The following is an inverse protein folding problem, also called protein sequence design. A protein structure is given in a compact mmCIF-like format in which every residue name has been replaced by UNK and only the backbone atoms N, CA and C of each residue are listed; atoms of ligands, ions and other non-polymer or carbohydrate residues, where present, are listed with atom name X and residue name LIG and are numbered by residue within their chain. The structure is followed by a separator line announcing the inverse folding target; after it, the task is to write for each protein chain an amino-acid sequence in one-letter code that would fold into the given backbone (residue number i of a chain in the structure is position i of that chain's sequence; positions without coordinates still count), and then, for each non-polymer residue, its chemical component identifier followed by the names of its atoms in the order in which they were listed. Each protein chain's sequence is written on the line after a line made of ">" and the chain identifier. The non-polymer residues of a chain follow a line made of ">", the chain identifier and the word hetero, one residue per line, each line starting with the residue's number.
data_IF_980826186250
#
_entry.id   IF_980826186250
#
_cell.length_a   1.000
_cell.length_b   1.000
_cell.length_c   1.000
_cell.angle_alpha   90.00
_cell.angle_beta   90.00
_cell.angle_gamma   90.00
#
_symmetry.space_group_name_H-M   'P 1'
#
loop_
_entity.id
_entity.type
_entity.pdbx_description
1 polymer ?
#
# COMPACT_ATOMS: atom_id res chain seq x y z
N UNK A 1 10.31 -17.70 1.64
CA UNK A 1 10.80 -16.69 1.71
C UNK A 1 9.96 -15.86 1.33
N UNK A 2 9.65 -16.43 -0.28
CA UNK A 2 8.18 -15.55 -1.18
C UNK A 2 6.72 -15.86 -0.39
N UNK A 3 7.05 -16.15 0.15
CA UNK A 3 5.48 -15.95 1.61
C UNK A 3 5.35 -14.66 2.17
N UNK A 4 6.82 -14.43 2.94
CA UNK A 4 7.05 -13.14 3.41
C UNK A 4 6.70 -11.85 2.93
N UNK A 5 5.81 -10.86 2.84
CA UNK A 5 5.21 -9.66 2.54
C UNK A 5 7.12 -8.64 2.57
N UNK A 6 7.68 -8.26 1.98
CA UNK A 6 8.97 -7.49 2.13
C UNK A 6 8.51 -5.97 2.24
N UNK A 7 8.50 -5.03 3.05
CA UNK A 7 8.17 -4.05 3.43
C UNK A 7 8.77 -2.96 2.20
N UNK A 8 9.97 -3.25 1.64
CA UNK A 8 10.83 -2.60 0.57
C UNK A 8 10.95 -3.29 -0.64
N UNK A 9 11.24 -2.81 -1.93
CA UNK A 9 11.50 -3.26 -3.12
C UNK A 9 12.74 -4.00 -2.95
N UNK A 10 13.94 -3.71 -2.60
CA UNK A 10 14.90 -4.72 -2.35
C UNK A 10 15.03 -5.01 -0.86
N UNK A 11 15.33 -6.51 -1.06
CA UNK A 11 14.77 -7.60 -0.13
C UNK A 11 16.65 -7.62 0.75
N UNK A 12 16.81 -7.35 1.93
CA UNK A 12 18.25 -7.11 2.22
C UNK A 12 18.37 -8.14 3.25
N UNK A 13 19.30 -8.98 2.53
CA UNK A 13 19.82 -10.30 3.82
C UNK A 13 20.90 -10.48 4.01
N UNK A 14 21.45 -10.72 5.08
CA UNK A 14 22.85 -10.35 5.43
C UNK A 14 23.17 -11.65 5.34
N UNK A 15 24.44 -12.23 5.16
CA UNK A 15 24.55 -14.15 5.04
C UNK A 15 25.44 -14.40 6.07
N UNK A 16 24.64 -14.72 7.05
CA UNK A 16 25.51 -14.89 8.55
C UNK A 16 25.99 -13.88 9.47
N UNK A 17 26.65 -14.01 10.36
CA UNK A 17 27.41 -13.04 11.41
C UNK A 17 28.72 -13.49 11.94
N UNK A 18 29.65 -12.91 11.94
CA UNK A 18 30.97 -13.06 12.49
C UNK A 18 31.38 -14.15 11.93
N UNK A 19 31.66 -14.87 10.75
CA UNK A 19 32.28 -16.04 10.39
C UNK A 19 33.71 -16.53 10.75
N UNK A 20 34.16 -15.32 11.09
CA UNK A 20 35.62 -15.43 11.26
C UNK A 20 35.89 -15.64 13.11
N UNK A 21 34.68 -15.87 13.55
CA UNK A 21 34.55 -16.51 14.90
C UNK A 21 33.88 -17.77 15.18
N UNK A 22 34.77 -18.61 15.74
CA UNK A 22 34.09 -20.23 15.46
C UNK A 22 33.11 -20.14 16.75
N UNK A 23 32.14 -19.16 17.08
CA UNK A 23 31.13 -19.58 18.18
C UNK A 23 29.96 -19.26 16.81
N UNK A 24 30.21 -18.25 15.91
CA UNK A 24 29.25 -17.96 15.31
C UNK A 24 29.36 -18.87 13.67
N UNK A 25 30.59 -19.89 13.73
CA UNK A 25 30.79 -20.59 12.73
C UNK A 25 30.57 -21.86 12.71
N UNK A 26 29.56 -22.81 13.60
CA UNK A 26 29.91 -24.48 13.86
C UNK A 26 30.55 -24.66 14.55
N UNK A 27 31.43 -23.62 15.47
CA UNK A 27 32.35 -24.34 16.47
C UNK A 27 34.37 -24.11 16.00
N UNK A 28 33.96 -24.17 14.54
CA UNK A 28 34.93 -23.38 13.77
C UNK A 28 35.52 -22.94 12.79
N UNK A 29 35.79 -21.88 12.67
CA UNK A 29 36.05 -21.11 12.20
C UNK A 29 37.01 -21.47 10.69
N UNK A 30 35.89 -20.84 9.50
CA UNK A 30 36.64 -21.90 8.28
C UNK A 30 36.09 -21.24 6.82
N UNK A 31 37.12 -20.08 6.41
CA UNK A 31 36.99 -19.40 5.43
C UNK A 31 36.35 -19.79 4.07
N UNK A 32 37.16 -21.40 3.68
CA UNK A 32 36.83 -21.94 2.43
C UNK A 32 35.22 -22.23 2.43
N UNK A 33 34.84 -22.72 3.51
CA UNK A 33 33.15 -23.25 3.57
C UNK A 33 32.17 -22.16 3.74
N UNK A 34 33.03 -21.10 4.31
CA UNK A 34 31.66 -19.55 4.37
C UNK A 34 31.64 -18.87 2.85
N UNK A 35 32.90 -19.31 2.34
CA UNK A 35 32.80 -18.56 0.98
C UNK A 35 31.90 -19.89 0.07
N UNK A 36 31.99 -21.12 -0.04
CA UNK A 36 31.34 -21.79 -0.56
C UNK A 36 29.54 -21.40 -0.36
N UNK A 37 29.42 -21.55 1.00
CA UNK A 37 27.96 -21.28 1.64
C UNK A 37 27.19 -19.61 1.24
N UNK A 38 28.28 -18.56 0.91
CA UNK A 38 27.61 -17.40 0.53
C UNK A 38 27.52 -17.34 -1.03
N UNK A 39 28.72 -18.35 -1.50
CA UNK A 39 28.09 -18.22 -3.11
C UNK A 39 27.36 -18.82 -3.60
N UNK A 40 27.09 -20.09 -3.37
CA UNK A 40 25.51 -20.75 -3.11
C UNK A 40 24.00 -20.17 -2.87
N UNK A 41 24.55 -19.71 -1.63
CA UNK A 41 23.11 -18.90 -0.98
C UNK A 41 22.78 -17.20 -1.74
N UNK A 42 24.15 -16.75 -2.80
CA UNK A 42 23.82 -15.52 -3.27
C UNK A 42 22.88 -16.18 -4.63
N UNK A 43 23.12 -17.16 -5.27
CA UNK A 43 22.87 -17.70 -6.21
C UNK A 43 21.42 -17.92 -6.45
N UNK A 44 21.46 -18.98 -5.48
CA UNK A 44 19.81 -19.19 -4.77
C UNK A 44 19.00 -17.83 -4.71
N UNK A 45 19.36 -16.73 -4.02
CA UNK A 45 18.63 -15.60 -3.61
C UNK A 45 18.29 -14.75 -4.77
N UNK A 46 19.58 -14.50 -6.36
CA UNK A 46 19.05 -13.71 -6.96
C UNK A 46 17.96 -14.99 -7.95
N UNK A 47 18.62 -16.09 -8.20
CA UNK A 47 17.45 -16.84 -9.00
C UNK A 47 15.88 -16.93 -8.29
N UNK A 48 15.88 -16.79 -6.93
CA UNK A 48 14.42 -16.55 -6.82
C UNK A 48 14.23 -15.28 -6.93
N UNK A 49 14.58 -14.00 -7.01
CA UNK A 49 14.46 -13.01 -7.64
C UNK A 49 15.58 -11.92 -7.36
N UNK A 50 15.21 -10.92 -8.87
CA UNK A 50 16.86 -9.47 -8.56
C UNK A 50 16.48 -8.81 -7.89
N UNK A 51 15.27 -8.86 -6.61
CA UNK A 51 15.25 -7.65 -5.66
C UNK A 51 15.86 -8.12 -4.79
N UNK A 52 16.25 -9.45 -4.64
CA UNK A 52 17.36 -9.43 -3.27
C UNK A 52 18.57 -8.66 -3.10
N UNK A 53 19.03 -8.12 -2.26
CA UNK A 53 20.00 -7.47 -1.82
C UNK A 53 21.15 -8.19 -1.16
N UNK A 54 22.10 -8.63 -1.05
CA UNK A 54 22.56 -9.82 -0.64
C UNK A 54 23.70 -8.69 -0.07
N UNK A 55 24.40 -9.18 1.66
CA UNK A 55 25.37 -8.39 1.97
C UNK A 55 26.05 -9.56 2.47
N UNK A 56 27.58 -9.43 2.42
CA UNK A 56 28.37 -10.47 3.67
C UNK A 56 27.92 -10.41 5.21
N UNK A 57 28.16 -11.46 6.00
CA UNK A 57 28.15 -11.16 7.11
C UNK A 57 29.54 -10.45 7.69
N UNK A 58 29.53 -9.77 8.35
CA UNK A 58 30.12 -8.58 9.14
C UNK A 58 31.18 -9.32 9.75
N UNK A 59 32.23 -8.64 9.77
CA UNK A 59 33.63 -9.39 10.64
C UNK A 59 34.39 -8.85 11.46
N UNK A 60 34.50 -9.60 12.92
CA UNK A 60 35.44 -8.70 13.41
C UNK A 60 36.77 -8.46 12.94
N UNK A 61 36.57 -7.10 12.89
CA UNK A 61 37.88 -6.55 12.31
C UNK A 61 39.46 -6.91 13.04
N UNK A 62 39.05 -6.69 14.42
CA UNK A 62 40.19 -6.96 15.91
C UNK A 62 40.55 -8.62 15.72
N UNK A 63 39.72 -9.36 15.45
CA UNK A 63 39.93 -10.69 16.04
C UNK A 63 41.43 -11.18 15.22
N UNK A 64 42.22 -12.08 16.15
CA UNK A 64 43.72 -12.26 15.79
C UNK A 64 43.59 -12.80 15.00
N UNK A 65 44.82 -13.67 14.43
CA UNK A 65 45.00 -14.83 14.06
C UNK A 65 45.29 -16.05 14.71
N UNK A 66 44.31 -16.87 15.23
CA UNK A 66 44.18 -17.96 16.48
C UNK A 66 43.23 -19.23 15.80
N UNK A 67 43.24 -19.90 14.96
CA UNK A 67 42.61 -20.74 14.12
C UNK A 67 42.26 -22.29 16.00
N UNK A 68 42.03 -22.85 15.58
CA UNK A 68 40.27 -22.83 15.58
C UNK A 68 39.37 -21.98 15.43
N UNK A 69 39.83 -21.26 16.24
CA UNK A 69 38.83 -20.11 17.48
C UNK A 69 38.63 -18.71 16.60
N UNK A 70 39.27 -17.77 16.10
CA UNK A 70 39.90 -16.97 15.45
C UNK A 70 40.21 -16.68 14.22
N UNK A 71 40.04 -16.30 13.00
CA UNK A 71 40.40 -15.85 11.81
C UNK A 71 40.32 -14.42 11.54
N UNK A 72 42.29 -13.66 11.43
CA UNK A 72 42.26 -12.24 10.61
C UNK A 72 41.58 -12.22 9.68
N UNK A 73 40.80 -11.04 9.66
CA UNK A 73 39.71 -10.47 8.46
C UNK A 73 40.39 -10.50 7.67
N UNK A 74 41.31 -9.41 7.40
CA UNK A 74 42.20 -9.75 5.80
C UNK A 74 42.42 -11.26 5.24
N UNK A 75 42.99 -12.22 6.32
CA UNK A 75 43.32 -13.60 6.14
C UNK A 75 41.83 -14.22 5.49
N UNK A 76 41.25 -13.65 5.80
CA UNK A 76 40.22 -14.85 5.83
C UNK A 76 39.27 -14.30 4.67
N UNK A 77 39.23 -13.07 4.22
CA UNK A 77 38.75 -12.37 3.34
C UNK A 77 39.54 -12.76 1.96
N UNK A 78 41.39 -12.95 2.04
CA UNK A 78 41.99 -13.05 0.83
C UNK A 78 41.75 -15.24 0.63
N UNK A 79 41.64 -15.47 1.63
CA UNK A 79 41.60 -17.27 1.60
C UNK A 79 40.03 -17.55 0.95
N UNK A 80 38.75 -16.54 1.68
CA UNK A 80 37.45 -16.75 0.37
C UNK A 80 37.81 -16.41 -0.86
N UNK A 81 38.34 -15.54 -1.35
CA UNK A 81 38.65 -15.50 -3.11
C UNK A 81 39.24 -16.16 -3.72
N UNK A 82 40.68 -16.76 -2.57
CA UNK A 82 41.03 -17.73 -3.13
C UNK A 82 40.41 -19.40 -3.54
N UNK A 83 39.40 -19.24 -2.75
CA UNK A 83 38.82 -20.12 -2.66
C UNK A 83 37.45 -20.22 -3.95
N UNK A 84 36.82 -19.01 -3.79
CA UNK A 84 36.25 -18.71 -5.04
C UNK A 84 36.02 -17.26 -5.70
N UNK A 85 37.30 -17.32 -6.69
CA UNK A 85 37.72 -16.12 -7.49
C UNK A 85 36.57 -15.18 -7.58
N UNK A 86 36.45 -13.66 -7.25
CA UNK A 86 35.61 -13.54 -7.46
C UNK A 86 34.20 -13.05 -6.39
N UNK A 87 34.39 -14.20 -5.78
CA UNK A 87 33.10 -13.95 -4.93
C UNK A 87 32.56 -12.73 -4.06
N UNK A 88 33.10 -11.58 -4.01
CA UNK A 88 33.03 -10.13 -3.36
C UNK A 88 32.69 -9.71 -4.70
N UNK A 89 32.61 -9.53 -5.65
CA UNK A 89 31.91 -9.51 -6.82
C UNK A 89 30.55 -10.00 -7.37
N UNK A 90 29.94 -10.68 -6.49
CA UNK A 90 28.67 -11.04 -6.37
C UNK A 90 27.98 -10.45 -5.43
N UNK A 91 28.00 -9.74 -4.28
CA UNK A 91 27.57 -8.97 -2.94
C UNK A 91 27.19 -7.53 -3.74
N UNK A 92 25.94 -6.94 -3.21
CA UNK A 92 25.73 -5.83 -3.81
C UNK A 92 25.80 -4.86 -2.91
N UNK A 93 26.33 -5.13 -1.36
CA UNK A 93 26.77 -4.29 -0.38
C UNK A 93 27.10 -4.56 0.58
N UNK A 94 28.45 -3.96 1.33
CA UNK A 94 29.43 -4.63 2.00
C UNK A 94 28.97 -4.34 3.63
N UNK A 95 28.91 -5.25 4.29
CA UNK A 95 28.85 -5.13 5.70
C UNK A 95 29.80 -5.21 6.70
N UNK A 96 29.55 -4.39 7.85
CA UNK A 96 31.19 -3.68 8.44
C UNK A 96 30.22 -4.01 10.13
N UNK A 97 31.31 -4.61 10.98
CA UNK A 97 31.18 -3.90 12.07
C UNK A 97 32.33 -3.55 12.76
N UNK A 98 32.49 -2.07 12.49
CA UNK A 98 33.09 -0.90 12.97
C UNK A 98 32.93 -0.51 14.34
N UNK A 99 33.47 -2.15 14.95
CA UNK A 99 33.38 -1.11 16.52
C UNK A 99 35.23 -0.35 17.27
N UNK A 100 34.54 0.15 18.35
CA UNK A 100 35.97 0.73 18.46
C UNK A 100 36.49 0.19 19.42
N UNK A 101 37.50 -0.32 19.15
CA UNK A 101 38.14 -1.29 19.78
C UNK A 101 39.82 -0.74 20.69
N UNK A 102 40.74 -1.09 21.28
CA UNK A 102 40.38 -2.47 22.54
C UNK A 102 38.95 -2.22 22.98
N UNK A 103 38.27 -3.26 23.15
CA UNK A 103 37.20 -3.56 24.11
C UNK A 103 36.38 -1.99 24.15
N UNK A 104 35.63 -1.84 22.82
CA UNK A 104 35.02 -0.93 22.57
C UNK A 104 34.60 0.63 23.24
N UNK A 105 35.61 1.02 23.50
CA UNK A 105 36.09 2.06 23.96
C UNK A 105 37.23 3.16 23.11
N UNK A 106 37.38 2.71 22.25
CA UNK A 106 38.68 3.82 21.20
C UNK A 106 37.42 5.10 20.95
N UNK A 107 38.71 6.13 20.47
CA UNK A 107 38.17 7.13 20.22
C UNK A 107 37.15 7.43 19.11
N UNK A 108 36.10 8.48 19.15
CA UNK A 108 35.61 8.30 17.92
C UNK A 108 35.84 9.43 16.88
N UNK A 109 37.26 9.48 17.23
CA UNK A 109 38.28 10.38 16.39
C UNK A 109 39.29 9.62 15.77
N UNK A 110 39.32 7.76 16.20
CA UNK A 110 40.21 6.83 15.25
C UNK A 110 40.05 6.97 14.08
N UNK A 111 41.08 6.61 13.67
CA UNK A 111 41.06 5.61 12.06
C UNK A 111 41.95 4.27 11.99
N UNK A 112 40.96 4.22 11.05
CA UNK A 112 41.82 2.51 10.27
C UNK A 112 41.23 1.38 10.56
N UNK A 113 41.81 0.11 11.31
CA UNK A 113 41.23 -1.33 11.42
C UNK A 113 41.28 -1.25 12.82
N UNK A 114 39.97 -2.07 13.09
CA UNK A 114 39.51 -1.97 14.74
C UNK A 114 39.27 -0.70 15.59
N UNK A 115 38.78 0.60 14.81
CA UNK A 115 38.38 1.74 14.92
C UNK A 115 36.65 1.54 14.12
N UNK A 116 35.58 2.99 14.64
CA UNK A 116 34.55 3.29 13.97
C UNK A 116 34.46 3.21 12.95
N UNK A 117 36.10 3.80 12.14
CA UNK A 117 36.34 3.63 10.26
C UNK A 117 36.66 2.38 9.87
N UNK A 118 36.43 1.32 10.10
CA UNK A 118 36.63 0.25 10.19
C UNK A 118 36.47 -0.39 8.43
N UNK A 119 35.60 0.37 8.40
CA UNK A 119 34.58 0.26 6.95
C UNK A 119 35.55 0.72 5.86
N UNK A 120 36.38 1.88 6.33
CA UNK A 120 37.07 2.86 5.33
C UNK A 120 38.36 1.68 4.92
N UNK A 121 38.77 0.87 5.69
CA UNK A 121 39.81 -0.30 5.46
C UNK A 121 39.70 -1.39 4.79
N UNK A 122 38.45 -1.75 4.85
CA UNK A 122 37.41 -2.94 4.46
C UNK A 122 37.41 -2.50 3.43
N UNK A 123 36.46 -1.30 3.05
CA UNK A 123 36.43 -0.95 1.46
C UNK A 123 37.25 -0.52 0.68
N UNK A 124 38.97 -0.48 0.97
CA UNK A 124 40.30 -0.73 0.67
C UNK A 124 40.88 -1.85 0.48
N UNK A 125 40.70 -2.57 1.32
CA UNK A 125 41.05 -4.05 0.84
C UNK A 125 39.68 -4.52 0.09
N UNK A 126 38.83 -4.34 -0.09
CA UNK A 126 37.48 -5.32 -1.19
C UNK A 126 38.28 -4.81 -2.43
N UNK A 127 38.16 -2.83 -2.46
CA UNK A 127 38.56 -2.60 -3.69
C UNK A 127 39.63 -2.92 -4.22
N UNK A 128 40.95 -3.33 -3.46
CA UNK A 128 41.97 -4.19 -4.41
C UNK A 128 41.65 -5.34 -4.36
N UNK A 129 41.03 -6.38 -3.83
CA UNK A 129 40.83 -7.95 -4.11
C UNK A 129 39.85 -7.88 -5.35
N UNK A 130 39.08 -7.04 -5.52
CA UNK A 130 37.71 -6.97 -6.74
C UNK A 130 38.64 -6.32 -7.95
N UNK A 131 39.90 -5.11 -7.72
CA UNK A 131 40.19 -4.64 -8.58
C UNK A 131 39.13 -3.76 -9.01
N UNK A 132 38.70 -2.70 -8.22
CA UNK A 132 38.16 -1.32 -8.68
C UNK A 132 36.87 -1.51 -8.16
N UNK A 133 36.11 -2.97 -7.46
CA UNK A 133 34.63 -2.69 -7.15
C UNK A 133 33.93 -1.74 -5.76
N UNK A 134 33.34 -0.55 -5.89
CA UNK A 134 32.84 -0.23 -4.81
C UNK A 134 31.49 -0.70 -3.96
N UNK A 135 31.13 -1.06 -3.03
CA UNK A 135 30.23 -1.46 -2.88
C UNK A 135 29.65 -0.51 -1.67
N UNK A 136 28.14 -0.28 -1.69
CA UNK A 136 27.99 0.76 -0.40
C UNK A 136 27.82 -0.58 0.77
N UNK A 137 28.37 0.79 2.03
CA UNK A 137 28.31 0.28 3.24
C UNK A 137 27.40 0.35 4.19
N UNK A 138 27.23 -0.83 4.65
CA UNK A 138 26.36 -1.21 5.67
C UNK A 138 27.08 -1.35 7.02
N UNK A 139 26.76 -0.59 8.64
CA UNK A 139 27.22 -0.48 9.67
C UNK A 139 26.13 -1.10 10.17
N UNK A 140 26.22 -2.59 10.44
CA UNK A 140 25.11 -3.60 10.64
C UNK A 140 25.31 -3.40 12.59
N UNK A 141 26.75 -3.39 12.72
CA UNK A 141 26.89 -3.69 14.29
C UNK A 141 28.47 -2.23 14.21
N UNK A 142 27.75 -1.70 15.34
CA UNK A 142 28.52 -0.56 16.53
C UNK A 142 28.55 0.03 17.04
N UNK A 143 29.29 0.31 18.29
CA UNK A 143 28.89 0.99 19.53
C UNK A 143 29.70 1.14 20.36
N UNK A 144 29.67 1.86 21.58
CA UNK A 144 30.58 1.84 22.61
C UNK A 144 29.82 0.96 23.95
N UNK A 145 30.60 0.30 24.85
CA UNK A 145 30.65 0.29 26.07
C UNK A 145 30.20 1.54 26.76
N UNK A 146 29.22 1.92 27.65
CA UNK A 146 28.98 3.09 28.83
C UNK A 146 29.36 2.54 30.15
N UNK A 147 29.22 3.34 31.29
CA UNK A 147 29.96 2.77 32.69
C UNK A 147 28.32 2.26 33.34
N UNK A 148 27.29 2.75 32.80
CA UNK A 148 26.07 2.07 33.35
C UNK A 148 25.80 0.46 32.65
N UNK A 149 25.24 -0.38 33.64
CA UNK A 149 24.65 -1.58 33.30
C UNK A 149 24.01 -2.17 34.50
N UNK A 150 23.77 -3.05 34.88
CA UNK A 150 23.51 -4.02 35.54
C UNK A 150 24.17 -3.75 37.24
N UNK A 151 25.44 -3.88 36.99
CA UNK A 151 26.97 -3.16 37.84
C UNK A 151 27.25 -2.43 36.82
N UNK A 152 27.57 -1.17 37.89
CA UNK A 152 28.63 0.16 37.30
C UNK A 152 30.22 -0.63 37.21
N UNK A 153 31.03 -0.30 35.84
CA UNK A 153 32.20 -0.21 35.49
C UNK A 153 33.03 0.89 35.34
N UNK A 154 33.16 1.24 36.13
CA UNK A 154 33.88 2.37 36.30
C UNK A 154 35.04 3.18 35.30
N UNK A 155 35.76 1.93 35.00
CA UNK A 155 36.64 2.08 33.58
C UNK A 155 36.18 2.75 32.36
N UNK A 156 34.49 1.88 32.16
CA UNK A 156 33.87 2.50 30.91
C UNK A 156 33.40 4.06 30.45
N UNK A 157 33.50 4.78 29.63
CA UNK A 157 32.54 5.90 29.45
C UNK A 157 31.55 5.96 29.98
N UNK A 158 31.18 7.71 30.61
CA UNK A 158 29.54 8.00 30.94
C UNK A 158 28.10 7.00 29.60
N UNK A 159 27.37 6.79 29.35
CA UNK A 159 26.40 6.85 28.72
C UNK A 159 26.15 8.54 28.35
N UNK A 160 26.68 9.52 29.07
CA UNK A 160 26.79 11.01 28.76
C UNK A 160 27.67 11.02 27.59
N UNK A 161 28.66 10.60 28.11
CA UNK A 161 30.35 10.29 26.96
C UNK A 161 29.84 9.84 25.59
N UNK A 162 29.16 8.51 25.98
CA UNK A 162 29.19 8.05 24.83
C UNK A 162 27.62 8.26 23.28
N UNK A 163 26.90 9.12 24.24
CA UNK A 163 26.56 10.20 23.40
C UNK A 163 27.03 11.04 22.57
N UNK A 164 27.94 12.17 23.35
CA UNK A 164 29.14 12.46 22.05
C UNK A 164 29.82 12.08 21.32
N UNK A 165 30.00 10.88 21.60
CA UNK A 165 30.76 10.09 20.55
C UNK A 165 29.94 9.33 19.56
N UNK A 166 28.38 9.34 19.55
CA UNK A 166 27.40 8.66 18.89
C UNK A 166 27.32 10.11 17.81
N UNK A 167 27.13 11.37 18.50
CA UNK A 167 26.69 12.42 17.76
C UNK A 167 28.39 12.86 16.81
N UNK A 168 29.17 12.65 17.59
CA UNK A 168 30.66 13.15 16.41
C UNK A 168 30.85 11.73 15.26
N UNK A 169 30.79 10.40 15.25
CA UNK A 169 30.19 9.60 14.50
C UNK A 169 29.75 9.95 13.30
N UNK A 170 28.44 9.94 13.47
CA UNK A 170 27.36 10.56 12.82
C UNK A 170 27.62 11.69 12.24
N UNK A 171 28.19 12.73 12.24
CA UNK A 171 28.63 14.27 12.18
C UNK A 171 29.76 13.84 11.05
N UNK A 172 30.82 13.38 11.60
CA UNK A 172 32.31 12.61 10.91
C UNK A 172 32.55 11.56 10.04
N UNK A 173 32.64 10.59 10.99
CA UNK A 173 32.89 9.18 11.05
C UNK A 173 32.04 8.24 9.64
N UNK A 174 30.53 8.43 10.18
CA UNK A 174 29.75 7.39 9.00
C UNK A 174 28.77 8.70 8.04
N UNK A 175 29.32 9.93 7.91
CA UNK A 175 28.93 10.76 7.01
C UNK A 175 29.34 10.27 5.84
N UNK A 176 30.41 9.39 5.53
CA UNK A 176 30.66 9.16 4.32
C UNK A 176 29.27 8.50 3.28
N UNK A 177 29.50 9.15 1.95
CA UNK A 177 28.55 8.93 1.20
C UNK A 177 28.65 7.72 0.61
N UNK A 178 29.16 6.99 0.72
CA UNK A 178 29.55 5.12 0.66
C UNK A 178 28.58 4.82 2.08
N UNK A 179 28.02 5.60 3.21
CA UNK A 179 27.62 4.39 4.29
C UNK A 179 25.56 4.87 4.12
N UNK A 180 25.13 3.62 3.87
CA UNK A 180 23.84 3.53 3.65
C UNK A 180 23.30 3.53 4.92
N UNK A 181 23.78 2.60 6.32
CA UNK A 181 22.90 2.68 7.14
C UNK A 181 23.92 2.42 8.03
N UNK A 182 23.69 2.65 9.52
CA UNK A 182 24.35 2.21 10.94
C UNK A 182 23.33 1.87 11.57
N UNK A 183 23.89 0.88 12.61
CA UNK A 183 22.59 0.21 13.23
C UNK A 183 23.51 0.34 14.61
N UNK A 184 23.59 1.33 15.74
CA UNK A 184 24.18 1.15 17.08
C UNK A 184 23.40 -0.38 17.80
N UNK A 185 24.18 -0.66 18.36
CA UNK A 185 24.30 -2.04 19.18
C UNK A 185 24.03 -1.27 20.67
N UNK A 186 23.14 -1.52 21.71
CA UNK A 186 22.28 -1.53 20.91
C UNK A 186 20.45 -1.14 21.73
N UNK A 187 19.41 -1.34 21.23
CA UNK A 187 18.16 -0.74 21.73
C UNK A 187 18.00 -1.62 23.31
N UNK A 188 17.75 -2.65 23.59
CA UNK A 188 17.64 -3.11 24.72
C UNK A 188 18.23 -4.86 24.82
N UNK A 189 18.73 -5.13 25.83
CA UNK A 189 19.60 -6.27 25.95
C UNK A 189 20.06 -5.72 27.56
N UNK A 190 19.16 -6.22 28.67
CA UNK A 190 19.57 -6.65 29.81
C UNK A 190 20.04 -7.00 30.64
N UNK A 191 21.23 -8.09 30.13
CA UNK A 191 22.02 -9.06 31.08
C UNK A 191 23.09 -9.03 30.44
N UNK A 192 24.06 -9.76 31.35
CA UNK A 192 25.83 -9.45 30.94
C UNK A 192 26.43 -10.77 29.79
N UNK A 193 27.16 -10.23 28.83
CA UNK A 193 28.12 -9.41 28.90
C UNK A 193 27.51 -7.36 27.46
N UNK A 194 26.21 -7.54 27.38
CA UNK A 194 25.74 -6.57 26.88
C UNK A 194 24.97 -5.62 27.49
N UNK A 195 24.71 -5.72 28.79
CA UNK A 195 24.09 -4.72 29.37
C UNK A 195 24.66 -3.20 29.79
N UNK A 196 25.98 -3.14 29.10
CA UNK A 196 26.96 -1.94 28.90
C UNK A 196 26.67 -0.84 27.67
N UNK A 197 25.77 -2.03 26.81
CA UNK A 197 25.73 -1.52 25.24
C UNK A 197 24.11 -0.71 25.50
N UNK A 198 23.27 -1.59 26.50
CA UNK A 198 21.67 -0.99 26.31
C UNK A 198 21.66 0.90 26.47
N UNK A 199 20.85 0.55 25.66
CA UNK A 199 20.26 2.26 25.73
C UNK A 199 18.80 1.99 26.35
N UNK A 200 18.61 1.42 26.49
CA UNK A 200 17.22 1.71 27.57
C UNK A 200 17.85 1.14 29.09
N UNK A 201 17.21 1.64 30.08
CA UNK A 201 17.69 1.56 31.48
C UNK A 201 17.58 0.11 32.58
N UNK A 202 18.21 -0.22 32.27
CA UNK A 202 17.71 -1.52 33.69
C UNK A 202 16.69 -1.39 34.55
N UNK A 203 15.04 -1.81 34.21
CA UNK A 203 14.07 -1.39 35.15
C UNK A 203 14.12 -2.55 36.12
N UNK A 204 14.55 -2.51 37.43
CA UNK A 204 14.47 -3.55 38.68
C UNK A 204 13.51 -3.89 38.82
N UNK A 205 12.00 -3.59 38.82
CA UNK A 205 10.65 -3.80 39.13
C UNK A 205 9.78 -4.37 37.45
N UNK A 206 10.56 -4.49 36.42
CA UNK A 206 10.18 -5.50 35.78
C UNK A 206 10.49 -6.88 35.69
N UNK A 207 9.36 -7.61 36.10
CA UNK A 207 10.01 -9.50 36.40
C UNK A 207 10.63 -9.65 34.99
N UNK A 208 11.05 -10.51 34.95
CA UNK A 208 12.15 -11.32 34.10
C UNK A 208 11.36 -11.74 32.61
N UNK A 209 10.01 -11.33 32.65
CA UNK A 209 9.00 -12.41 31.43
C UNK A 209 8.63 -11.05 30.79
N UNK A 210 8.48 -9.57 30.93
CA UNK A 210 8.17 -8.60 30.13
C UNK A 210 8.80 -7.89 29.46
N UNK A 211 10.27 -8.57 28.91
CA UNK A 211 11.03 -7.98 28.53
C UNK A 211 10.93 -7.31 26.70
N UNK A 212 9.23 -7.75 26.23
CA UNK A 212 9.41 -8.17 24.81
C UNK A 212 7.95 -7.17 24.20
N UNK A 213 7.35 -6.21 24.79
CA UNK A 213 6.56 -5.71 24.10
C UNK A 213 6.28 -4.24 24.53
N UNK A 214 7.26 -3.38 24.20
CA UNK A 214 6.19 -1.93 24.05
C UNK A 214 7.68 -1.13 23.16
N UNK A 215 7.73 -0.94 22.00
CA UNK A 215 8.55 0.08 21.37
C UNK A 215 7.44 0.73 20.46
N UNK A 216 7.15 2.55 20.99
CA UNK A 216 6.53 3.65 20.85
C UNK A 216 5.45 4.03 22.13
N UNK A 217 5.67 4.46 22.84
CA UNK A 217 5.33 5.14 23.98
C UNK A 217 5.94 5.54 24.97
N UNK A 218 7.23 5.10 25.62
CA UNK A 218 8.02 5.14 26.04
C UNK A 218 8.71 6.92 26.45
N UNK A 219 8.33 7.10 28.10
CA UNK A 219 8.85 8.21 28.18
C UNK A 219 11.00 8.41 28.39
N UNK A 220 11.01 9.77 28.21
CA UNK A 220 12.55 9.63 27.56
C UNK A 220 13.46 9.11 29.11
N UNK A 221 12.34 9.01 30.09
CA UNK A 221 13.20 8.59 31.36
C UNK A 221 13.79 7.32 31.75
N UNK A 222 13.09 6.17 30.57
CA UNK A 222 13.50 5.22 30.71
C UNK A 222 14.74 4.81 29.84
N UNK A 223 15.65 5.76 29.63
CA UNK A 223 16.15 5.42 28.16
C UNK A 223 17.67 6.45 28.62
N UNK A 224 19.17 5.81 28.72
CA UNK A 224 20.25 6.28 29.02
C UNK A 224 20.81 7.58 28.22
N UNK A 225 21.08 8.89 28.59
CA UNK A 225 21.19 9.87 27.71
C UNK A 225 22.06 9.73 26.42
N UNK A 226 23.01 8.29 25.82
CA UNK A 226 22.79 8.46 24.18
C UNK A 226 21.50 8.44 23.23
N UNK A 227 20.66 7.45 24.49
CA UNK A 227 19.29 7.23 22.77
C UNK A 227 18.67 8.96 22.81
N UNK A 228 19.05 10.02 24.00
CA UNK A 228 18.19 10.89 24.00
C UNK A 228 19.46 11.98 22.86
N UNK A 229 20.57 11.89 22.50
CA UNK A 229 21.63 12.48 22.31
C UNK A 229 21.22 11.77 20.78
N UNK A 230 20.68 10.70 20.27
CA UNK A 230 20.77 9.99 19.34
C UNK A 230 19.71 10.24 18.71
N UNK A 231 18.43 10.07 19.20
CA UNK A 231 17.22 10.83 18.47
C UNK A 231 17.07 11.90 17.91
N UNK A 232 17.78 13.14 18.89
CA UNK A 232 17.89 14.54 18.50
C UNK A 232 18.76 14.86 17.24
N UNK A 233 19.56 13.93 17.11
CA UNK A 233 20.59 13.67 15.25
C UNK A 233 19.39 14.25 14.49
N UNK A 234 19.36 14.92 13.60
CA UNK A 234 18.97 14.96 12.32
C UNK A 234 19.20 13.83 11.17
N UNK A 235 18.35 12.97 10.70
CA UNK A 235 17.94 12.39 10.16
C UNK A 235 17.76 12.26 8.55
N UNK A 236 17.64 11.90 7.35
CA UNK A 236 17.23 11.36 6.42
C UNK A 236 16.12 10.38 6.51
N UNK A 237 14.76 10.91 6.26
CA UNK A 237 13.58 9.80 6.72
C UNK A 237 13.94 8.30 6.07
N UNK A 238 14.40 7.21 6.83
CA UNK A 238 14.55 6.02 6.33
C UNK A 238 13.54 5.70 5.17
N UNK A 239 13.29 6.13 4.09
CA UNK A 239 12.24 5.73 2.84
C UNK A 239 12.89 4.62 1.80
N UNK A 240 12.89 3.81 2.25
CA UNK A 240 13.42 3.26 1.18
C UNK A 240 12.35 3.00 -0.41
N UNK A 241 12.30 2.45 -1.03
CA UNK A 241 11.26 2.46 -2.39
C UNK A 241 10.19 1.15 -1.80
N UNK A 242 9.29 1.36 -2.35
CA UNK A 242 8.02 0.41 -2.03
C UNK A 242 7.67 0.20 -3.46
N UNK A 243 7.05 -1.13 -3.15
CA UNK A 243 6.33 -1.43 -4.85
C UNK A 243 4.81 -1.27 -4.30
N UNK A 244 4.05 -0.22 -5.11
CA UNK A 244 2.57 0.01 -5.03
C UNK A 244 1.76 -0.58 -6.03
N UNK A 245 0.98 -1.54 -5.75
CA UNK A 245 0.60 -2.56 -6.47
C UNK A 245 -0.94 -2.88 -6.18
N UNK A 246 -1.89 -2.36 -6.82
CA UNK A 246 -2.84 -2.53 -6.90
C UNK A 246 -3.83 -3.53 -8.14
N UNK A 247 -4.82 -4.51 -7.46
CA UNK A 247 -6.01 -5.12 -8.78
C UNK A 247 -7.17 -4.71 -7.87
N UNK A 248 -7.91 -4.48 -9.85
CA UNK A 248 -9.25 -3.94 -9.63
C UNK A 248 -9.80 -5.20 -9.44
N UNK A 249 -10.75 -5.74 -8.47
CA UNK A 249 -11.42 -6.84 -8.06
C UNK A 249 -13.10 -6.73 -8.99
N UNK A 250 -13.48 -5.77 -9.47
CA UNK A 250 -14.50 -5.48 -9.64
C UNK A 250 -14.24 -5.23 -11.31
N UNK A 251 -14.96 -6.49 -12.07
CA UNK A 251 -14.43 -5.96 -13.60
C UNK A 251 -15.76 -5.78 -14.00
N UNK A 252 -17.22 -5.18 -13.28
CA UNK A 252 -18.58 -4.86 -13.57
C UNK A 252 -18.33 -3.85 -14.70
N UNK A 253 -18.78 -4.19 -15.79
CA UNK A 253 -18.84 -3.25 -17.12
C UNK A 253 -19.76 -2.19 -16.70
N UNK A 254 -19.80 -0.84 -16.41
CA UNK A 254 -20.66 0.00 -16.09
C UNK A 254 -21.61 0.28 -17.16
N UNK A 255 -22.89 0.10 -16.02
CA UNK A 255 -24.09 0.22 -17.14
C UNK A 255 -24.60 1.70 -17.95
N UNK A 256 -25.04 1.56 -19.31
CA UNK A 256 -25.79 2.93 -20.17
C UNK A 256 -25.83 3.70 -19.20
N UNK A 257 -24.99 4.78 -18.89
CA UNK A 257 -25.90 5.92 -18.62
C UNK A 257 -26.50 6.65 -18.95
N UNK A 258 -27.45 7.35 -17.92
CA UNK A 258 -28.02 9.11 -18.88
C UNK A 258 -27.76 10.14 -18.57
N UNK A 259 -27.32 11.40 -19.86
CA UNK A 259 -27.05 12.05 -19.99
C UNK A 259 -27.07 13.04 -18.96
N UNK A 260 -26.65 13.77 -18.45
CA UNK A 260 -26.77 14.98 -17.30
C UNK A 260 -26.99 14.07 -15.84
N UNK A 261 -27.09 13.27 -15.86
CA UNK A 261 -26.99 12.45 -14.26
C UNK A 261 -25.99 11.77 -13.99
N UNK A 262 -26.48 11.62 -12.33
CA UNK A 262 -25.13 11.57 -11.75
C UNK A 262 -24.77 10.10 -11.10
N UNK A 263 -24.02 9.60 -11.53
CA UNK A 263 -23.99 8.21 -10.69
C UNK A 263 -23.02 7.75 -9.85
N UNK A 264 -22.98 6.93 -8.81
CA UNK A 264 -22.18 6.55 -7.77
C UNK A 264 -21.68 5.10 -8.36
N UNK A 265 -20.27 4.83 -8.38
CA UNK A 265 -19.87 3.38 -8.17
C UNK A 265 -18.64 3.05 -7.28
N UNK A 266 -18.69 1.68 -6.75
CA UNK A 266 -17.56 1.25 -5.72
C UNK A 266 -16.94 0.85 -6.34
N UNK A 267 -15.46 1.21 -6.72
CA UNK A 267 -14.30 0.77 -7.02
C UNK A 267 -13.52 -0.23 -5.71
N UNK A 268 -13.39 -1.48 -6.23
CA UNK A 268 -12.88 -2.49 -5.12
C UNK A 268 -11.70 -2.86 -5.44
N UNK A 269 -10.57 -2.66 -4.82
CA UNK A 269 -9.08 -2.79 -5.29
C UNK A 269 -8.31 -3.70 -3.71
N UNK A 270 -7.29 -4.47 -4.49
CA UNK A 270 -6.87 -5.32 -3.79
C UNK A 270 -5.60 -4.90 -3.05
N UNK A 271 -4.63 -4.34 -2.35
CA UNK A 271 -3.29 -4.19 -1.97
C UNK A 271 -2.62 -5.52 -2.63
N UNK A 272 -1.75 -5.15 -3.57
CA UNK A 272 -0.85 -6.13 -3.75
C UNK A 272 0.55 -6.14 -3.68
N UNK A 273 0.26 -4.41 -3.15
CA UNK A 273 1.92 -3.69 -3.14
C UNK A 273 2.93 -4.23 -1.68
N UNK A 274 3.84 -3.53 -1.35
CA UNK A 274 4.08 -3.58 0.00
C UNK A 274 3.99 -2.31 1.08
N UNK A 275 3.70 -1.32 0.78
CA UNK A 275 3.02 -0.55 1.61
C UNK A 275 1.59 -0.55 2.12
N UNK A 276 1.08 -0.50 3.59
CA UNK A 276 0.23 -0.36 4.15
C UNK A 276 -0.64 0.92 3.65
N UNK A 277 -1.91 1.09 3.60
CA UNK A 277 -2.53 2.16 2.28
C UNK A 277 -3.46 3.21 3.31
N UNK A 278 -2.85 4.09 3.60
CA UNK A 278 -3.75 5.12 4.65
C UNK A 278 -3.08 4.98 5.53
N UNK A 279 -1.80 4.43 6.23
CA UNK A 279 -0.82 4.37 7.13
C UNK A 279 -0.27 5.79 7.53
N UNK A 280 0.23 6.21 6.24
CA UNK A 280 1.12 7.41 6.20
C UNK A 280 0.54 8.70 5.89
N UNK A 281 -0.17 8.63 4.66
CA UNK A 281 -0.79 9.32 3.08
C UNK A 281 -2.31 8.62 2.84
N UNK A 282 -3.03 9.69 2.36
CA UNK A 282 -4.51 8.97 1.67
C UNK A 282 -3.83 8.67 0.53
N UNK A 283 -4.19 7.42 0.11
CA UNK A 283 -4.71 6.69 -0.81
C UNK A 283 -5.80 7.24 -1.95
N UNK A 284 -6.17 7.78 -2.85
CA UNK A 284 -7.09 8.08 -3.67
C UNK A 284 -7.02 7.38 -5.35
N UNK A 285 -7.81 7.10 -5.95
CA UNK A 285 -8.34 7.10 -7.10
C UNK A 285 -8.26 8.62 -8.04
N UNK A 286 -7.33 8.78 -9.40
CA UNK A 286 -7.36 9.84 -9.73
C UNK A 286 -7.82 9.42 -11.40
N UNK A 287 -8.16 10.44 -12.30
CA UNK A 287 -8.67 9.91 -13.06
C UNK A 287 -7.00 10.32 -14.45
N UNK A 288 -6.65 10.10 -15.27
CA UNK A 288 -5.25 10.38 -15.73
C UNK A 288 -5.86 11.23 -17.24
N UNK A 289 -7.11 10.82 -17.66
CA UNK A 289 -7.34 11.25 -19.25
C UNK A 289 -8.74 12.28 -18.94
N UNK A 290 -8.50 13.18 -19.16
CA UNK A 290 -9.58 13.96 -18.84
C UNK A 290 -10.32 14.21 -20.18
N UNK A 291 -11.36 13.36 -20.80
CA UNK A 291 -12.38 13.90 -21.47
C UNK A 291 -13.56 14.71 -21.38
N UNK A 292 -13.67 15.75 -22.11
CA UNK A 292 -14.36 17.00 -22.48
C UNK A 292 -16.23 16.44 -22.04
N UNK A 293 -16.63 17.03 -21.11
CA UNK A 293 -18.13 16.65 -20.40
C UNK A 293 -18.16 15.42 -20.19
N UNK A 294 -17.63 15.02 -19.27
CA UNK A 294 -16.83 13.66 -18.59
C UNK A 294 -16.52 14.19 -17.13
N UNK A 295 -17.24 14.29 -16.41
CA UNK A 295 -16.45 14.65 -14.84
C UNK A 295 -16.91 13.10 -13.61
N UNK A 296 -15.60 12.85 -13.14
CA UNK A 296 -15.02 12.21 -12.47
C UNK A 296 -15.28 12.26 -11.16
N UNK A 297 -15.37 12.35 -9.84
CA UNK A 297 -15.03 12.93 -8.48
C UNK A 297 -14.79 11.16 -7.58
N UNK A 298 -13.78 11.30 -7.01
CA UNK A 298 -13.19 10.41 -6.22
C UNK A 298 -13.06 10.75 -4.49
N UNK A 299 -13.71 10.10 -3.65
CA UNK A 299 -13.25 10.30 -2.53
C UNK A 299 -12.37 9.95 -2.02
N UNK A 300 -11.58 9.46 -2.31
CA UNK A 300 -10.08 8.18 -1.45
C UNK A 300 -10.51 7.05 -1.19
N UNK A 301 -10.01 6.23 -0.42
CA UNK A 301 -10.46 5.27 0.63
C UNK A 301 -11.61 5.48 1.49
N UNK A 302 -12.51 4.82 1.34
CA UNK A 302 -13.64 4.88 2.14
C UNK A 302 -13.29 4.56 3.87
N UNK A 303 -13.32 5.91 4.66
CA UNK A 303 -12.91 6.04 6.04
C UNK A 303 -11.92 6.18 6.36
N UNK A 304 -10.62 6.25 8.13
CA UNK A 304 -9.71 5.77 7.97
C UNK A 304 -8.90 4.71 8.08
N UNK A 305 -9.28 3.72 7.70
CA UNK A 305 -8.80 2.10 7.55
C UNK A 305 -7.37 2.14 6.74
N UNK A 306 -6.57 1.08 7.58
CA UNK A 306 -4.98 1.51 6.62
C UNK A 306 -5.75 -0.06 6.20
N UNK A 307 -5.04 -0.11 4.82
CA UNK A 307 -5.28 -1.45 4.00
C UNK A 307 -4.17 -2.28 3.30
N UNK A 308 -3.78 -3.54 4.76
CA UNK A 308 -2.40 -3.91 4.62
C UNK A 308 -2.56 -4.82 3.36
N UNK A 309 -1.31 -5.02 2.81
CA UNK A 309 -0.92 -6.00 1.82
C UNK A 309 -1.99 -7.62 1.72
N UNK A 310 -2.22 -8.10 0.72
CA UNK A 310 -3.14 -8.88 0.30
C UNK A 310 -4.72 -8.52 0.77
N UNK A 311 -4.87 -7.28 1.35
CA UNK A 311 -6.50 -6.79 1.74
C UNK A 311 -7.33 -5.74 0.81
N UNK A 312 -8.56 -5.62 0.80
CA UNK A 312 -9.03 -5.04 0.19
C UNK A 312 -9.80 -3.70 0.49
N UNK A 313 -10.14 -2.61 -0.61
CA UNK A 313 -10.58 -1.58 -0.24
C UNK A 313 -11.68 -0.79 -1.04
N UNK A 314 -12.43 -0.27 -0.57
CA UNK A 314 -13.64 0.50 -1.32
C UNK A 314 -13.48 1.47 -1.66
N UNK A 315 -13.48 2.23 -3.07
CA UNK A 315 -12.81 3.57 -3.48
C UNK A 315 -14.51 4.03 -4.36
N UNK A 316 -15.07 5.32 -3.74
CA UNK A 316 -16.46 5.31 -3.88
C UNK A 316 -15.66 6.31 -4.98
N UNK A 317 -16.59 6.27 -6.14
CA UNK A 317 -16.33 7.55 -7.67
C UNK A 317 -17.65 8.06 -8.14
N UNK A 318 -17.89 8.89 -8.42
CA UNK A 318 -18.90 9.77 -8.85
C UNK A 318 -18.63 10.38 -10.22
N UNK A 319 -19.86 9.96 -11.25
CA UNK A 319 -19.55 10.01 -12.56
C UNK A 319 -20.64 10.80 -12.87
N UNK A 320 -20.11 12.27 -13.64
CA UNK A 320 -21.60 12.30 -14.52
C UNK A 320 -21.11 12.83 -16.04
N UNK A 321 -21.87 12.46 -17.06
CA UNK A 321 -21.40 12.97 -18.67
C UNK A 321 -23.04 13.65 -19.04
N UNK A 322 -22.11 15.13 -19.32
CA UNK A 322 -23.12 16.44 -19.95
C UNK A 322 -23.74 15.41 -21.56
N UNK A 323 -23.04 14.73 -22.08
CA UNK A 323 -23.29 14.70 -23.86
C UNK A 323 -23.44 13.03 -23.88
N UNK A 324 -24.37 12.60 -24.49
CA UNK A 324 -24.50 11.13 -25.79
C UNK A 324 -23.31 10.55 -26.04
N UNK A 325 -22.58 9.72 -26.19
CA UNK A 325 -21.59 9.10 -26.51
C UNK A 325 -20.59 8.07 -25.53
N UNK A 326 -19.91 7.84 -26.58
CA UNK A 326 -19.07 6.64 -25.41
C UNK A 326 -17.68 7.29 -25.33
N UNK A 327 -17.38 6.81 -23.98
CA UNK A 327 -16.21 7.36 -23.17
C UNK A 327 -15.37 6.36 -22.52
N UNK A 328 -13.96 6.87 -22.72
CA UNK A 328 -13.15 5.64 -22.12
C UNK A 328 -12.39 6.50 -20.80
N UNK A 329 -12.23 5.84 -19.58
CA UNK A 329 -12.08 6.16 -18.33
C UNK A 329 -10.46 5.50 -18.44
N UNK A 330 -9.67 6.51 -17.85
CA UNK A 330 -8.29 5.46 -17.43
C UNK A 330 -8.12 6.35 -16.05
N UNK A 331 -8.25 5.26 -14.98
CA UNK A 331 -7.48 5.74 -13.17
C UNK A 331 -6.33 4.94 -12.88
N UNK A 332 -5.78 5.39 -12.17
CA UNK A 332 -5.12 4.62 -11.24
C UNK A 332 -5.27 4.94 -9.63
N UNK A 333 -4.93 4.39 -8.65
CA UNK A 333 -4.51 4.90 -7.55
C UNK A 333 -3.02 5.60 -6.95
N UNK A 334 -3.73 6.64 -6.66
CA UNK A 334 -2.34 7.56 -6.21
C UNK A 334 -1.79 7.76 -4.61
N UNK A 335 -0.67 7.92 -4.55
CA UNK A 335 0.01 8.40 -2.99
C UNK A 335 0.17 9.68 -2.69
N UNK A 336 -0.60 10.70 -2.37
CA UNK A 336 -0.20 12.17 -3.08
C UNK A 336 -0.17 12.34 -4.92
N UNK A 337 0.94 12.45 -4.98
CA UNK A 337 0.55 13.27 -6.27
C UNK A 337 1.30 12.10 -7.31
N UNK A 338 2.26 10.55 -6.27
CA UNK A 338 3.07 9.76 -6.72
C UNK A 338 1.73 8.45 -7.34
N UNK A 339 1.91 8.00 -8.66
CA UNK A 339 0.83 7.27 -9.17
C UNK A 339 1.42 5.50 -8.14
N UNK A 340 0.75 5.08 -8.54
CA UNK A 340 0.93 3.70 -8.10
C UNK A 340 1.66 2.78 -9.03
N UNK A 341 2.74 1.85 -9.17
CA UNK A 341 3.09 1.17 -10.46
C UNK A 341 2.53 0.07 -10.92
N UNK A 342 0.95 0.15 -10.66
CA UNK A 342 -0.02 -0.98 -11.38
C UNK A 342 -0.54 0.05 -12.97
N UNK A 343 -0.62 -1.15 -13.62
CA UNK A 343 -0.84 -0.16 -15.18
C UNK A 343 -2.25 0.61 -14.93
N UNK A 344 -2.66 1.06 -15.74
CA UNK A 344 -3.96 2.10 -15.52
C UNK A 344 -5.11 1.32 -15.60
N UNK A 345 -5.90 1.16 -14.57
CA UNK A 345 -7.52 0.71 -14.71
C UNK A 345 -7.99 1.22 -16.20
N UNK A 346 -8.55 0.19 -16.89
CA UNK A 346 -9.27 1.33 -18.24
C UNK A 346 -10.82 0.68 -17.90
N UNK A 347 -12.13 1.28 -18.63
CA UNK A 347 -13.23 1.53 -18.61
C UNK A 347 -14.03 1.79 -19.79
N UNK A 348 -14.55 1.02 -20.81
CA UNK A 348 -15.65 2.14 -21.54
C UNK A 348 -17.13 2.19 -21.00
N UNK A 349 -17.36 3.65 -20.76
CA UNK A 349 -18.20 3.75 -20.41
C UNK A 349 -19.89 4.19 -21.84
N UNK A 350 -21.05 4.21 -21.85
CA UNK A 350 -21.75 4.53 -22.90
C UNK A 350 -22.47 5.49 -22.33
N UNK A 351 -23.06 6.42 -22.85
CA UNK A 351 -24.07 7.37 -22.20
C UNK A 351 -24.98 7.51 -23.60
N UNK A 352 -26.46 7.79 -22.82
CA UNK A 352 -27.17 8.06 -23.80
C UNK A 352 -28.16 8.70 -23.54
N UNK A 353 -29.45 9.07 -24.59
CA UNK A 353 -30.01 10.24 -24.34
C UNK A 353 -31.13 9.49 -23.31
N UNK A 354 -32.17 10.54 -22.42
CA UNK A 354 -33.21 10.28 -21.46
C UNK A 354 -34.28 9.13 -22.26
N UNK A 355 -34.99 8.40 -21.74
CA UNK A 355 -36.07 8.14 -22.33
C UNK A 355 -36.75 8.76 -22.28
N UNK A 356 -37.81 9.25 -23.20
CA UNK A 356 -39.09 10.17 -23.13
C UNK A 356 -40.11 8.79 -23.36
N UNK A 357 -40.69 9.45 -22.27
CA UNK A 357 -42.46 8.19 -22.51
C UNK A 357 -43.74 9.44 -23.13
N UNK A 358 -43.99 8.21 -23.70
CA UNK A 358 -45.83 9.01 -24.72
C UNK A 358 -46.22 8.31 -24.50
N UNK A 359 -47.51 8.05 -23.98
CA UNK A 359 -48.16 7.00 -23.14
C UNK A 359 -49.77 7.38 -24.31
N UNK A 360 -50.41 6.38 -24.88
CA UNK A 360 -51.16 6.22 -26.09
C UNK A 360 -52.66 5.41 -25.21
N UNK A 361 -53.59 5.93 -25.00
CA UNK A 361 -54.47 4.93 -24.55
C UNK A 361 -55.78 5.41 -25.12
N UNK A 362 -56.55 4.28 -25.21
CA UNK A 362 -58.35 4.34 -25.98
C UNK A 362 -59.02 3.81 -24.57
N UNK A 363 -60.43 4.09 -24.39
CA UNK A 363 -61.47 4.11 -23.44
C UNK A 363 -62.78 3.03 -24.50
N UNK A 364 -63.34 1.96 -24.28
CA UNK A 364 -63.69 1.34 -24.44
C UNK A 364 -65.19 2.10 -24.74
N UNK A 365 -65.68 2.42 -25.92
CA UNK A 365 -66.85 2.78 -26.32
C UNK A 365 -66.87 4.63 -26.49
N UNK A 366 -65.75 5.19 -25.85
CA UNK A 366 -65.37 6.60 -26.18
C UNK A 366 -65.00 7.63 -27.60
N UNK A 367 -65.47 8.56 -27.72
CA UNK A 367 -64.46 9.32 -28.80
C UNK A 367 -63.73 10.25 -28.25
N UNK A 368 -64.27 10.93 -27.37
CA UNK A 368 -63.42 11.89 -26.20
C UNK A 368 -62.59 10.92 -25.41
N UNK A 369 -61.13 10.82 -25.22
CA UNK A 369 -60.25 9.89 -24.37
C UNK A 369 -59.60 10.85 -23.35
N UNK A 370 -59.51 12.48 -23.37
CA UNK A 370 -59.26 13.39 -22.42
C UNK A 370 -59.20 12.80 -21.10
N UNK A 371 -58.37 13.88 -20.19
CA UNK A 371 -58.75 13.67 -18.68
C UNK A 371 -57.22 12.79 -17.98
N UNK A 372 -57.85 12.74 -16.65
CA UNK A 372 -56.91 11.99 -15.80
C UNK A 372 -56.32 10.80 -15.82
N UNK A 373 -55.22 10.15 -15.70
CA UNK A 373 -54.79 9.06 -16.05
C UNK A 373 -53.68 8.87 -14.93
N UNK A 374 -53.48 7.73 -14.32
CA UNK A 374 -51.92 6.97 -13.31
C UNK A 374 -51.46 6.19 -14.32
N UNK A 375 -50.02 6.97 -14.35
CA UNK A 375 -49.03 5.81 -14.92
C UNK A 375 -48.20 5.63 -13.21
N UNK A 376 -48.05 4.22 -13.40
CA UNK A 376 -47.16 3.94 -11.89
C UNK A 376 -47.16 4.60 -10.64
N UNK A 377 -48.53 5.16 -10.55
CA UNK A 377 -48.81 6.01 -9.47
C UNK A 377 -48.68 7.52 -9.79
N UNK A 378 -48.00 7.99 -11.19
CA UNK A 378 -48.05 9.31 -11.48
C UNK A 378 -48.99 9.56 -12.24
N UNK A 379 -49.73 10.69 -11.68
CA UNK A 379 -50.82 11.51 -12.72
C UNK A 379 -49.97 11.88 -13.68
N UNK A 380 -50.86 11.62 -14.81
CA UNK A 380 -50.61 11.74 -16.57
C UNK A 380 -51.66 12.69 -17.47
N UNK A 381 -51.93 13.26 -17.78
CA UNK A 381 -52.95 13.98 -18.69
C UNK A 381 -52.71 13.90 -20.63
N UNK A 382 -54.26 12.99 -20.57
CA UNK A 382 -54.22 12.35 -22.31
C UNK A 382 -54.92 13.34 -22.76
N UNK A 383 -54.77 13.87 -24.17
CA UNK A 383 -55.65 14.64 -24.91
C UNK A 383 -56.61 13.83 -25.46
N UNK A 384 -57.72 14.64 -26.49
CA UNK A 384 -58.84 14.39 -27.08
C UNK A 384 -58.62 12.97 -28.05
N UNK A 385 -57.42 13.18 -28.35
CA UNK A 385 -56.93 11.61 -29.33
C UNK A 385 -56.81 10.50 -28.35
N UNK A 386 -56.32 10.65 -26.96
CA UNK A 386 -55.80 9.30 -26.22
C UNK A 386 -54.36 9.69 -26.10
N UNK A 387 -53.26 10.82 -26.47
CA UNK A 387 -51.69 10.71 -26.10
C UNK A 387 -51.41 11.54 -25.19
N UNK A 388 -50.65 11.32 -24.55
CA UNK A 388 -50.03 12.45 -23.14
C UNK A 388 -49.08 13.19 -23.85
N UNK A 389 -48.49 14.14 -23.44
CA UNK A 389 -47.18 15.14 -23.25
C UNK A 389 -46.41 14.28 -23.52
N UNK A 390 -45.25 14.07 -24.00
CA UNK A 390 -43.67 13.65 -23.70
C UNK A 390 -43.49 13.99 -22.40
N UNK A 391 -42.90 12.99 -21.98
CA UNK A 391 -42.92 12.62 -20.40
C UNK A 391 -41.27 12.08 -20.17
N UNK A 392 -40.20 13.29 -19.63
CA UNK A 392 -38.63 12.61 -19.92
C UNK A 392 -38.46 11.82 -18.09
N UNK A 393 -38.41 10.73 -18.52
CA UNK A 393 -38.03 9.83 -17.91
C UNK A 393 -36.76 9.10 -17.36
N UNK A 394 -36.23 10.51 -16.82
CA UNK A 394 -34.49 10.07 -16.30
C UNK A 394 -34.12 9.08 -15.58
N UNK A 395 -34.80 8.31 -14.81
CA UNK A 395 -34.20 7.55 -14.13
C UNK A 395 -34.64 5.94 -14.88
N UNK A 396 -35.44 5.81 -16.48
CA UNK A 396 -35.36 5.20 -16.58
C UNK A 396 -34.42 4.43 -17.90
N UNK A 397 -33.20 3.55 -17.64
CA UNK A 397 -32.10 3.33 -18.28
C UNK A 397 -32.48 2.73 -19.61
N UNK A 398 -32.15 3.57 -20.62
CA UNK A 398 -32.56 2.57 -22.27
C UNK A 398 -31.83 1.24 -22.11
N UNK A 399 -31.97 0.88 -23.04
CA UNK A 399 -32.09 -1.00 -23.54
C UNK A 399 -32.66 -1.80 -22.75
N UNK A 400 -33.44 -1.35 -21.37
CA UNK A 400 -33.51 -2.59 -20.91
C UNK A 400 -35.49 -2.78 -20.57
N UNK A 401 -35.71 -3.51 -19.99
CA UNK A 401 -37.33 -3.47 -20.00
C UNK A 401 -38.30 -3.34 -19.15
N UNK A 402 -39.34 -2.52 -18.95
CA UNK A 402 -40.12 -2.24 -17.64
C UNK A 402 -41.11 -2.74 -17.64
N UNK A 403 -41.67 -2.44 -17.10
CA UNK A 403 -43.33 -3.38 -16.44
C UNK A 403 -43.89 -1.77 -16.14
N UNK A 404 -45.06 -1.71 -17.12
CA UNK A 404 -45.68 -0.18 -16.96
C UNK A 404 -47.45 -0.20 -16.56
N UNK A 405 -47.86 0.43 -15.54
CA UNK A 405 -49.47 0.11 -15.57
C UNK A 405 -50.16 1.28 -15.35
N UNK A 406 -51.27 1.51 -16.34
CA UNK A 406 -52.03 2.49 -16.51
C UNK A 406 -53.39 2.48 -15.75
N UNK A 407 -53.58 3.29 -14.96
CA UNK A 407 -54.98 3.33 -14.18
C UNK A 407 -55.71 4.63 -14.66
N UNK A 408 -57.09 4.53 -14.86
CA UNK A 408 -58.10 5.18 -14.60
C UNK A 408 -59.16 5.12 -14.20
N UNK A 409 -59.56 6.21 -13.34
CA UNK A 409 -61.21 6.05 -12.69
C UNK A 409 -62.02 5.15 -13.00
N UNK A 410 -62.47 4.10 -12.68
CA UNK A 410 -63.60 3.04 -13.19
C UNK A 410 -63.24 2.39 -14.26
N UNK A 411 -62.06 2.26 -14.54
CA UNK A 411 -61.47 1.07 -15.78
C UNK A 411 -60.91 0.21 -14.79
N UNK A 412 -60.21 -0.89 -15.40
CA UNK A 412 -59.80 -1.84 -15.21
C UNK A 412 -57.82 -1.10 -15.80
N UNK A 413 -57.25 -1.37 -14.63
CA UNK A 413 -55.75 -1.34 -14.58
C UNK A 413 -55.45 -2.26 -15.87
N UNK A 414 -54.42 -1.28 -16.69
CA UNK A 414 -53.93 -2.27 -17.62
C UNK A 414 -52.03 -2.67 -17.69
N UNK A 415 -51.51 -2.69 -17.58
CA UNK A 415 -49.90 -3.44 -16.99
C UNK A 415 -49.58 -3.87 -18.63
N UNK A 416 -48.57 -3.39 -19.59
CA UNK A 416 -47.75 -3.70 -20.06
C UNK A 416 -46.12 -4.01 -20.02
N UNK A 417 -45.58 -4.88 -20.85
CA UNK A 417 -43.94 -4.78 -20.35
C UNK A 417 -43.41 -4.59 -21.89
N UNK A 418 -42.53 -3.38 -21.55
CA UNK A 418 -41.88 -2.93 -22.94
C UNK A 418 -40.44 -2.44 -22.70
N UNK A 419 -39.02 -2.96 -23.63
CA UNK A 419 -37.98 -2.46 -23.73
C UNK A 419 -38.18 -0.81 -24.09
N UNK A 420 -37.33 0.02 -23.33
CA UNK A 420 -37.40 1.81 -23.61
C UNK A 420 -36.19 1.51 -24.31
N UNK A 421 -36.01 2.33 -25.20
CA UNK A 421 -35.20 3.09 -25.99
C UNK A 421 -34.92 4.37 -25.33
N UNK A 422 -33.60 5.02 -25.68
CA UNK A 422 -33.45 5.75 -25.91
C UNK A 422 -34.46 6.95 -26.81
N UNK A 423 -34.71 8.41 -26.20
CA UNK A 423 -35.54 9.37 -26.96
C UNK A 423 -37.22 8.70 -26.62
N UNK A 424 -37.73 8.77 -27.63
CA UNK A 424 -39.42 8.78 -27.57
C UNK A 424 -40.13 7.25 -27.65
N UNK A 425 -40.54 6.75 -26.66
CA UNK A 425 -41.14 5.69 -26.73
C UNK A 425 -42.72 5.59 -26.41
N UNK A 426 -43.58 5.11 -27.05
CA UNK A 426 -44.86 5.33 -27.19
C UNK A 426 -45.68 4.16 -26.46
N UNK A 427 -45.89 4.28 -25.68
CA UNK A 427 -46.48 3.23 -24.76
C UNK A 427 -48.13 3.02 -24.83
N UNK A 428 -48.05 2.12 -25.51
CA UNK A 428 -49.75 2.06 -26.09
C UNK A 428 -50.16 0.81 -25.43
N UNK A 429 -51.25 1.64 -24.02
CA UNK A 429 -51.94 0.45 -23.19
C UNK A 429 -53.35 0.23 -24.28
N UNK A 430 -53.60 0.50 -25.41
CA UNK A 430 -54.49 0.29 -26.39
C UNK A 430 -56.44 0.62 -25.65
N UNK A 431 -57.18 -0.18 -26.04
CA UNK A 431 -58.22 0.54 -24.91
C UNK A 431 -58.75 -0.56 -23.35
N UNK A 432 -58.65 0.72 -22.30
CA UNK A 432 -59.11 0.03 -21.56
C UNK A 432 -60.70 -0.14 -21.44
N UNK A 433 -60.79 -1.16 -20.50
CA UNK A 433 -62.51 -1.60 -19.79
C UNK A 433 -62.67 -0.99 -18.52
N UNK A 434 -64.07 -0.65 -19.12
CA UNK A 434 -64.92 -0.22 -17.55
C UNK A 434 -64.95 -1.38 -16.68
N UNK A 435 -64.64 -0.98 -15.36
CA UNK A 435 -64.47 -1.78 -13.95
C UNK A 435 -66.21 -1.66 -13.43
N UNK A 436 -67.03 -2.97 -14.26
CA UNK A 436 -68.26 -3.15 -13.89
C UNK A 436 -68.82 -3.28 -12.54
N UNK A 437 -67.97 -4.54 -11.54
CA UNK A 437 -68.22 -4.50 -10.44
C UNK A 437 -68.41 -3.06 -9.49
N UNK A 438 -66.91 -2.32 -10.16
CA UNK A 438 -66.47 -1.10 -9.08
C UNK A 438 -67.33 -0.08 -9.08
N UNK A 439 -68.53 0.31 -10.57
CA UNK A 439 -69.11 0.61 -11.35
C UNK A 439 -70.45 0.77 -10.54
N UNK A 440 -70.89 -0.78 -10.79
CA UNK A 440 -72.17 -0.93 -9.67
C UNK A 440 -72.90 -0.26 -8.85
N UNK A 441 -71.69 -0.11 -7.59
CA UNK A 441 -72.28 0.47 -6.73
C UNK A 441 -72.28 2.30 -6.28
N UNK A 442 -72.13 2.93 -7.71
CA UNK A 442 -71.75 4.40 -7.89
C UNK A 442 -72.57 4.79 -9.20
N UNK A 443 -73.96 4.72 -8.86
CA UNK A 443 -74.90 5.49 -9.78
C UNK A 443 -74.42 6.80 -10.86
N UNK A 444 -73.25 7.42 -10.25
CA UNK A 444 -72.94 8.91 -11.06
C UNK A 444 -71.99 8.67 -11.86
N UNK A 445 -71.03 7.16 -11.34
CA UNK A 445 -69.59 7.19 -12.60
C UNK A 445 -70.29 5.98 -13.26
N UNK A 446 -71.69 5.10 -13.55
CA UNK A 446 -72.17 4.59 -14.64
C UNK A 446 -72.11 5.33 -15.98
N UNK A 447 -73.02 6.40 -15.70
CA UNK A 447 -73.73 7.57 -16.49
C UNK A 447 -72.34 8.34 -17.09
N UNK A 448 -70.76 8.58 -16.45
CA UNK A 448 -70.06 8.57 -17.13
C UNK A 448 -69.26 7.79 -18.31
N UNK A 449 -69.51 6.78 -17.92
CA UNK A 449 -68.73 5.86 -18.62
C UNK A 449 -69.63 4.94 -20.20
N UNK A 450 -71.23 5.16 -20.15
CA UNK A 450 -71.90 5.24 -21.17
C UNK A 450 -71.30 5.51 -22.47
N UNK A 451 -71.40 4.91 -23.78
CA UNK A 451 -70.48 5.36 -25.52
C UNK A 451 -71.63 6.57 -25.70
N UNK A 452 -72.39 7.51 -25.36
CA UNK A 452 -72.94 8.29 -25.82
C UNK A 452 -72.19 9.55 -24.97
N UNK A 453 -71.70 9.76 -24.22
CA UNK A 453 -70.88 10.86 -23.91
C UNK A 453 -69.43 11.29 -23.95
#
# INVERSE_FOLDING_TARGET
>A
MNSLNWPTKNRYVVIYNEPNHASEWGGSVDPVSYAKELDITIDMLKQASEDFFVLNGGLDASAPHLPPQYYDEERFLIEMDRTIPGIFNKLDGWVSHSYPNPGFRGSPTDFGRGTIRTFLWEKNLINRITRGRELPIFITETGWKHSEGIEQERTLPSSATVGEYFKTAFQAAWSDPGVVAVTPFLLTYQQPPFDHFSFKKFDKNMEKEELTAQVLGETTDSYYPQYQMLSKIPKTTGRPRQIHLAELLDNQSFPALVEGESYEFDLIFKNLGQSIWNENEPVAVKVLDKQQGLTIQSNGILGNKQVEPQNSAVFPIKIKAEKTGSYKIILNLFYNDQQFDSEPFTFDINVRQPVILQIKSELWGKSNLAGSYSLNDQQIELDGIGLSKEIEARKLFPDREYQFTLKREFYRPKTIKMTVNSGVNILDFGSLVPDLPVILFQPRALWSILPFN
#
